data_IF_740198073853
#
_entry.id   IF_740198073853
#
_cell.length_a   1.000
_cell.length_b   1.000
_cell.length_c   1.000
_cell.angle_alpha   90.00
_cell.angle_beta   90.00
_cell.angle_gamma   90.00
#
_symmetry.space_group_name_H-M   'P 1'
#
loop_
_entity.id
_entity.type
_entity.pdbx_description
1 polymer ?
#
# COMPACT_ATOMS: atom_id res chain seq x y z
N UNK A 1 52.76 -25.76 2.60
CA UNK A 1 52.04 -25.41 3.68
C UNK A 1 52.45 -24.73 4.57
N UNK A 2 51.53 -23.06 3.81
CA UNK A 2 52.12 -22.31 4.51
C UNK A 2 51.14 -21.58 5.24
N UNK A 3 50.89 -20.93 6.47
CA UNK A 3 50.04 -20.58 7.57
C UNK A 3 50.37 -19.26 7.54
N UNK A 4 49.05 -18.43 6.47
CA UNK A 4 48.77 -17.35 6.47
C UNK A 4 48.19 -16.81 7.69
N UNK A 5 48.98 -16.16 8.77
CA UNK A 5 48.13 -15.04 9.88
C UNK A 5 47.01 -14.35 9.19
N UNK A 6 45.95 -14.11 9.49
CA UNK A 6 45.34 -13.25 9.26
C UNK A 6 45.07 -12.44 10.37
N UNK A 7 45.13 -11.02 10.79
CA UNK A 7 45.14 -10.06 11.93
C UNK A 7 43.94 -9.82 11.64
N UNK A 8 42.86 -9.76 12.59
CA UNK A 8 41.44 -9.50 13.40
C UNK A 8 41.18 -8.03 13.20
N UNK A 9 41.11 -6.92 12.23
CA UNK A 9 40.15 -6.16 12.24
C UNK A 9 38.99 -5.63 13.26
N UNK A 10 39.32 -4.57 13.85
CA UNK A 10 38.48 -4.80 15.18
C UNK A 10 37.67 -3.05 14.65
N UNK A 11 35.93 -3.04 14.18
CA UNK A 11 35.03 -2.13 13.66
C UNK A 11 34.71 -1.74 15.00
N UNK A 12 34.06 -0.43 14.80
CA UNK A 12 33.89 0.41 15.67
C UNK A 12 32.16 -0.27 16.82
N UNK A 13 31.74 -1.39 16.32
CA UNK A 13 30.51 -2.41 16.14
C UNK A 13 30.93 -3.22 17.70
N UNK A 14 32.24 -3.26 17.91
CA UNK A 14 32.47 -5.00 18.27
C UNK A 14 32.39 -6.40 17.68
N UNK A 15 31.81 -5.99 16.71
CA UNK A 15 32.26 -7.45 15.78
C UNK A 15 33.24 -8.08 14.94
N UNK A 16 33.43 -9.28 15.40
CA UNK A 16 35.09 -10.12 14.92
C UNK A 16 34.22 -10.65 13.59
N UNK A 17 34.83 -10.02 12.64
CA UNK A 17 34.60 -10.88 11.54
C UNK A 17 35.95 -11.66 10.27
N UNK A 18 35.27 -13.15 10.75
CA UNK A 18 36.12 -14.03 10.36
C UNK A 18 35.70 -14.25 9.17
N UNK A 19 36.57 -14.09 7.83
CA UNK A 19 36.31 -14.54 6.59
C UNK A 19 36.59 -15.48 6.14
N UNK A 20 35.52 -16.16 6.18
CA UNK A 20 35.22 -18.11 5.59
C UNK A 20 34.54 -18.15 4.71
N UNK A 21 34.80 -18.80 3.61
CA UNK A 21 33.95 -19.19 2.38
C UNK A 21 32.76 -20.21 2.56
N UNK A 22 31.72 -19.86 3.78
CA UNK A 22 30.61 -20.58 3.54
C UNK A 22 29.89 -19.22 4.18
N UNK A 23 29.24 -19.22 3.83
CA UNK A 23 27.88 -18.04 4.20
C UNK A 23 26.71 -18.77 5.50
N UNK A 24 26.83 -19.73 5.88
CA UNK A 24 25.82 -20.22 6.92
C UNK A 24 26.46 -20.41 8.07
N UNK A 25 27.48 -20.66 8.27
CA UNK A 25 28.01 -21.32 9.88
C UNK A 25 28.50 -19.25 10.72
N UNK A 26 28.53 -18.69 10.14
CA UNK A 26 28.55 -17.29 11.27
C UNK A 26 27.42 -16.66 11.21
N UNK A 27 26.21 -17.18 10.81
CA UNK A 27 24.57 -16.68 12.10
C UNK A 27 24.57 -17.24 12.97
N UNK A 28 25.20 -18.74 13.06
CA UNK A 28 24.10 -19.31 14.03
C UNK A 28 25.30 -19.48 15.27
N UNK A 29 26.50 -19.35 15.34
CA UNK A 29 27.33 -18.79 16.50
C UNK A 29 26.86 -17.20 17.16
N UNK A 30 26.62 -16.26 15.88
CA UNK A 30 26.06 -14.96 16.50
C UNK A 30 24.59 -15.06 17.92
N UNK A 31 24.03 -15.93 16.89
CA UNK A 31 22.54 -16.22 17.34
C UNK A 31 22.79 -16.49 19.03
N UNK A 32 23.62 -17.53 19.26
CA UNK A 32 23.71 -18.61 20.48
C UNK A 32 24.46 -17.33 21.47
N UNK A 33 25.31 -16.37 21.15
CA UNK A 33 25.78 -15.88 22.18
C UNK A 33 25.01 -14.27 22.68
N UNK A 34 24.02 -14.31 21.57
CA UNK A 34 22.96 -13.12 22.10
C UNK A 34 21.79 -13.73 22.80
N UNK A 35 21.37 -14.57 22.70
CA UNK A 35 20.27 -15.18 23.01
C UNK A 35 20.32 -15.52 24.55
N UNK A 36 21.50 -16.41 24.99
CA UNK A 36 22.24 -16.17 26.21
C UNK A 36 22.66 -14.89 26.92
N UNK A 37 22.37 -13.60 26.53
CA UNK A 37 22.76 -12.62 27.33
C UNK A 37 21.68 -11.58 26.93
N UNK A 38 20.22 -11.67 26.73
CA UNK A 38 19.26 -10.89 26.69
C UNK A 38 17.98 -11.28 26.12
N UNK A 39 17.05 -11.62 27.31
CA UNK A 39 15.90 -12.48 26.92
C UNK A 39 15.23 -12.43 26.65
N UNK A 40 14.89 -10.83 26.54
CA UNK A 40 14.37 -9.80 26.38
C UNK A 40 14.13 -9.15 24.80
N UNK A 41 15.14 -9.29 23.88
CA UNK A 41 15.09 -8.60 22.86
C UNK A 41 14.11 -9.44 21.85
N UNK A 42 13.22 -9.19 22.01
CA UNK A 42 12.16 -9.35 20.26
C UNK A 42 13.10 -9.06 19.17
N UNK A 43 13.95 -9.84 18.13
CA UNK A 43 14.67 -9.93 17.21
C UNK A 43 13.83 -9.53 15.96
N UNK A 44 12.84 -9.57 15.71
CA UNK A 44 11.63 -9.70 15.12
C UNK A 44 12.14 -7.98 14.82
N UNK A 45 12.47 -7.14 15.59
CA UNK A 45 12.68 -5.83 15.52
C UNK A 45 13.67 -5.02 15.26
N UNK A 46 15.03 -5.96 14.98
CA UNK A 46 16.36 -5.25 14.91
C UNK A 46 16.40 -6.18 13.09
N UNK A 47 16.21 -7.05 12.80
CA UNK A 47 15.88 -7.16 11.06
C UNK A 47 14.47 -6.68 10.85
N UNK A 48 15.30 -5.77 9.96
CA UNK A 48 14.22 -5.43 9.23
C UNK A 48 13.95 -5.95 8.58
N UNK A 49 12.04 -5.89 8.62
CA UNK A 49 11.05 -6.95 8.08
C UNK A 49 11.64 -7.29 6.59
N UNK A 50 12.68 -7.90 6.24
CA UNK A 50 12.67 -8.73 5.19
C UNK A 50 11.59 -9.41 4.96
N UNK A 51 10.65 -8.82 4.31
CA UNK A 51 9.38 -9.85 3.83
C UNK A 51 10.12 -11.31 3.46
N UNK A 52 10.27 -12.01 3.81
CA UNK A 52 10.48 -13.14 3.23
C UNK A 52 8.92 -13.70 2.52
N UNK A 53 8.86 -13.21 0.81
CA UNK A 53 7.70 -13.81 0.89
C UNK A 53 7.66 -15.36 0.81
N UNK A 54 6.47 -15.77 1.97
CA UNK A 54 6.11 -17.21 1.79
C UNK A 54 5.20 -17.65 0.30
N UNK A 55 6.11 -18.30 -0.10
CA UNK A 55 5.35 -18.76 -1.59
C UNK A 55 4.18 -19.86 -1.18
N UNK A 56 3.36 -19.13 -0.79
CA UNK A 56 2.25 -20.00 -0.34
C UNK A 56 1.68 -20.87 -1.53
N UNK A 57 1.58 -20.15 -3.20
CA UNK A 57 1.02 -20.98 -4.16
C UNK A 57 2.05 -22.50 -3.96
N UNK A 58 3.41 -22.57 -3.32
CA UNK A 58 4.00 -23.78 -3.84
C UNK A 58 3.70 -24.97 -2.29
N UNK A 59 2.61 -24.53 -1.26
CA UNK A 59 2.22 -24.86 -0.23
C UNK A 59 0.90 -25.53 -0.51
N UNK A 60 1.09 -26.63 0.58
CA UNK A 60 -0.73 -27.53 0.55
C UNK A 60 -1.56 -26.18 1.54
N UNK A 61 -2.72 -26.16 1.00
CA UNK A 61 -3.70 -25.57 1.70
C UNK A 61 -3.99 -25.52 3.11
N UNK A 62 -3.52 -26.86 3.86
CA UNK A 62 -3.56 -27.31 5.11
C UNK A 62 -2.66 -26.56 6.03
N UNK A 63 -1.11 -26.52 5.50
CA UNK A 63 -0.58 -25.79 5.95
C UNK A 63 -0.12 -24.17 5.72
N UNK A 64 -0.68 -24.17 4.82
CA UNK A 64 -0.83 -22.30 4.77
C UNK A 64 -1.86 -21.77 5.85
N UNK A 65 -2.88 -22.62 6.16
CA UNK A 65 -4.34 -22.44 6.76
C UNK A 65 -3.20 -22.15 8.24
N UNK A 66 -2.45 -23.23 8.52
CA UNK A 66 -1.37 -23.44 9.77
C UNK A 66 -0.53 -22.20 9.96
N UNK A 67 0.08 -21.65 8.98
CA UNK A 67 0.92 -20.10 9.19
C UNK A 67 0.54 -19.26 9.04
N UNK A 68 -0.65 -19.04 8.60
CA UNK A 68 -1.74 -18.14 9.04
C UNK A 68 -2.62 -18.11 10.37
N UNK A 69 -2.41 -18.62 11.34
CA UNK A 69 -3.10 -19.38 12.31
C UNK A 69 -4.57 -19.03 12.10
N UNK A 70 -4.78 -19.47 11.26
CA UNK A 70 -6.49 -20.13 11.09
C UNK A 70 -7.10 -21.34 10.70
N UNK A 71 -8.02 -21.40 10.83
CA UNK A 71 -8.79 -22.58 10.36
C UNK A 71 -9.70 -23.00 9.49
N UNK A 72 -10.35 -24.09 8.57
CA UNK A 72 -11.26 -24.10 7.67
C UNK A 72 -12.20 -23.59 8.05
N UNK A 73 -12.60 -23.51 9.48
CA UNK A 73 -14.04 -22.80 10.03
C UNK A 73 -13.98 -20.90 10.41
N UNK A 74 -13.05 -20.57 9.75
CA UNK A 74 -12.61 -19.41 9.56
C UNK A 74 -12.17 -18.90 11.16
N UNK A 75 -12.45 -17.71 11.67
CA UNK A 75 -11.41 -16.40 12.57
C UNK A 75 -12.19 -17.26 12.94
N UNK A 76 -12.09 -16.27 14.85
CA UNK A 76 -13.22 -16.16 15.74
C UNK A 76 -13.19 -14.55 15.37
N UNK A 77 -14.87 -13.89 15.80
CA UNK A 77 -14.89 -12.28 15.86
C UNK A 77 -13.67 -11.48 17.01
N UNK A 78 -13.43 -12.13 17.89
CA UNK A 78 -12.13 -11.35 18.58
C UNK A 78 -10.98 -11.46 18.47
N UNK A 79 -10.41 -12.53 17.42
CA UNK A 79 -9.28 -12.41 16.97
C UNK A 79 -8.98 -11.94 15.74
N UNK A 80 -10.22 -11.74 14.57
CA UNK A 80 -10.20 -10.68 13.33
C UNK A 80 -9.96 -9.39 14.07
N UNK A 81 -10.93 -9.05 14.95
CA UNK A 81 -10.95 -7.60 15.44
C UNK A 81 -9.46 -7.47 16.07
N UNK A 82 -8.84 -8.07 16.77
CA UNK A 82 -7.32 -8.15 17.24
C UNK A 82 -6.49 -8.18 16.19
N UNK A 83 -6.49 -8.55 15.19
CA UNK A 83 -5.57 -8.65 13.91
C UNK A 83 -5.78 -6.98 13.21
N UNK A 84 -7.15 -6.83 13.38
CA UNK A 84 -6.97 -5.83 12.54
C UNK A 84 -6.96 -4.78 13.25
N UNK A 85 -6.73 -4.17 14.78
CA UNK A 85 -6.09 -3.30 15.55
C UNK A 85 -4.49 -3.40 15.37
N UNK A 86 -3.66 -4.76 15.31
CA UNK A 86 -2.64 -4.84 15.10
C UNK A 86 -2.09 -4.20 13.40
N UNK A 87 -2.75 -5.00 12.74
CA UNK A 87 -2.23 -4.70 11.26
C UNK A 87 -2.60 -3.71 10.99
N UNK A 88 -3.87 -2.97 10.85
CA UNK A 88 -4.53 -1.89 10.28
C UNK A 88 -5.71 -2.62 9.24
N UNK A 89 -6.12 -1.55 8.56
CA UNK A 89 -7.17 -1.63 7.50
C UNK A 89 -6.96 -2.63 6.16
N UNK A 90 -7.43 -3.37 5.72
CA UNK A 90 -6.64 -3.78 4.09
C UNK A 90 -7.06 -2.61 3.08
N UNK A 91 -6.26 -1.29 3.36
CA UNK A 91 -6.02 -0.61 1.94
C UNK A 91 -4.89 -0.46 1.63
N UNK A 92 -4.93 0.13 0.07
CA UNK A 92 -3.95 0.97 -0.25
C UNK A 92 -3.50 2.14 -0.08
N UNK A 93 -2.05 2.23 0.62
CA UNK A 93 -1.88 3.78 0.92
C UNK A 93 -2.33 4.89 0.10
N UNK A 94 -3.22 5.78 0.14
CA UNK A 94 -3.65 6.81 -0.19
C UNK A 94 -2.48 7.58 -0.80
N UNK A 95 -2.17 8.35 -1.87
CA UNK A 95 -1.35 9.51 -1.91
C UNK A 95 -2.03 11.24 -0.48
N UNK A 96 -1.08 10.76 -0.24
CA UNK A 96 -0.81 11.85 1.08
C UNK A 96 -1.79 13.57 0.86
N UNK A 97 -2.83 13.65 1.31
CA UNK A 97 -3.95 14.81 1.22
C UNK A 97 -2.66 16.11 1.66
N UNK A 98 -2.64 16.45 0.36
CA UNK A 98 -1.90 18.08 -0.01
C UNK A 98 -2.73 19.11 1.42
N UNK A 99 -1.93 19.29 2.29
CA UNK A 99 -2.31 20.34 3.35
C UNK A 99 -2.28 21.77 2.48
N UNK A 100 -3.47 22.57 3.36
CA UNK A 100 -4.63 23.43 2.88
C UNK A 100 -3.08 24.32 2.33
N UNK A 101 -2.11 24.72 2.98
CA UNK A 101 -1.13 25.75 2.41
C UNK A 101 -0.77 25.29 1.43
N UNK A 102 0.03 24.14 0.91
CA UNK A 102 0.13 24.05 -0.59
C UNK A 102 -0.97 24.12 -1.76
N UNK A 103 -2.23 23.90 -1.54
CA UNK A 103 -3.03 23.89 -2.06
C UNK A 103 -3.33 25.57 -2.48
N UNK A 104 -3.67 26.65 -1.39
CA UNK A 104 -3.52 27.90 -1.58
C UNK A 104 -2.43 28.38 -2.62
N UNK A 105 -1.16 27.88 -2.20
CA UNK A 105 0.14 28.20 -3.24
C UNK A 105 -0.09 27.79 -4.55
N UNK A 106 -0.54 26.64 -4.89
CA UNK A 106 -0.80 26.27 -6.56
C UNK A 106 -2.15 26.73 -6.83
N UNK A 107 -2.94 27.39 -6.35
CA UNK A 107 -4.06 28.29 -6.79
C UNK A 107 -3.48 29.21 -7.18
N UNK A 108 -2.42 30.09 -6.05
CA UNK A 108 -1.69 31.46 -6.73
C UNK A 108 -0.55 31.06 -8.07
N UNK A 109 -0.45 29.96 -8.25
CA UNK A 109 0.43 29.46 -9.42
C UNK A 109 -0.28 29.27 -10.27
N UNK A 110 -1.60 29.85 -10.85
CA UNK A 110 -2.32 29.58 -11.57
C UNK A 110 -2.14 30.91 -12.52
N UNK A 111 -2.30 30.75 -13.71
CA UNK A 111 -1.27 31.46 -15.01
C UNK A 111 -2.42 33.29 -15.00
N UNK A 112 -3.78 32.66 -14.38
CA UNK A 112 -4.43 33.99 -14.78
C UNK A 112 -3.89 35.08 -13.67
N UNK A 113 -3.78 34.41 -12.59
CA UNK A 113 -3.82 34.78 -11.42
C UNK A 113 -2.57 35.62 -10.97
N UNK A 114 -1.21 34.93 -11.55
CA UNK A 114 -0.09 35.49 -11.77
C UNK A 114 0.11 36.39 -12.81
N UNK A 115 -0.48 36.61 -13.85
CA UNK A 115 -0.83 38.07 -14.70
C UNK A 115 -1.40 38.61 -13.85
N UNK A 116 -2.90 38.84 -13.60
CA UNK A 116 -3.57 39.78 -12.25
C UNK A 116 -2.43 40.61 -11.23
N UNK A 117 -2.17 39.41 -10.66
CA UNK A 117 -0.77 39.70 -9.88
C UNK A 117 0.55 41.19 -10.36
N UNK A 118 0.67 40.65 -12.08
CA UNK A 118 1.62 40.78 -12.26
C UNK A 118 1.26 42.52 -12.83
N UNK A 119 -0.11 42.71 -13.20
CA UNK A 119 -0.86 44.07 -13.34
C UNK A 119 -1.04 45.07 -12.23
N UNK A 120 -1.45 44.29 -11.18
CA UNK A 120 -1.15 45.01 -10.07
C UNK A 120 -0.20 45.96 -9.85
N UNK A 121 0.78 44.88 -9.34
CA UNK A 121 2.86 45.25 -8.99
C UNK A 121 2.60 46.34 -9.96
N UNK A 122 2.71 46.06 -11.55
CA UNK A 122 3.07 47.21 -12.38
C UNK A 122 2.21 48.59 -11.69
N UNK A 123 1.05 48.70 -11.50
CA UNK A 123 0.11 49.69 -11.80
C UNK A 123 0.60 50.18 -10.19
N UNK A 124 0.90 49.24 -9.07
CA UNK A 124 1.21 50.14 -7.96
C UNK A 124 2.71 50.44 -8.09
N UNK A 125 3.45 50.31 -8.82
CA UNK A 125 4.87 50.61 -8.88
C UNK A 125 4.74 52.11 -9.31
N UNK A 126 3.84 52.12 -10.75
CA UNK A 126 3.40 53.49 -11.59
C UNK A 126 2.77 54.70 -10.76
N UNK A 127 2.28 54.48 -9.64
CA UNK A 127 1.50 55.11 -8.59
C UNK A 127 2.22 55.47 -7.57
N UNK A 128 3.18 54.58 -7.12
CA UNK A 128 4.36 55.03 -6.42
C UNK A 128 5.47 56.12 -7.07
N UNK A 129 5.72 56.08 -8.38
CA UNK A 129 6.68 56.85 -9.15
C UNK A 129 5.61 58.22 -9.60
N UNK A 130 4.83 58.16 -9.54
CA UNK A 130 3.96 59.50 -9.70
C UNK A 130 3.94 60.30 -8.41
N UNK A 131 4.13 59.49 -7.21
CA UNK A 131 3.47 60.32 -5.48
C UNK A 131 4.41 61.60 -5.65
N UNK A 132 3.66 62.77 -5.80
CA UNK A 132 4.39 63.91 -5.48
C UNK A 132 4.14 64.68 -4.18
N UNK A 133 2.95 64.39 -4.20
CA UNK A 133 1.65 65.33 -2.96
C UNK A 133 1.79 64.05 -1.83
N UNK A 134 2.71 63.10 -1.67
CA UNK A 134 2.25 62.25 -0.26
C UNK A 134 1.21 61.50 -0.86
N UNK A 135 1.09 60.45 0.05
CA UNK A 135 0.48 58.87 0.00
C UNK A 135 -1.40 59.65 0.09
N UNK A 136 -1.95 59.32 -1.38
CA UNK A 136 -3.52 59.32 -1.60
C UNK A 136 -3.91 57.73 -1.26
N UNK A 137 -4.98 57.24 -1.02
CA UNK A 137 -5.24 55.90 -0.56
C UNK A 137 -6.62 56.01 -2.01
N UNK A 138 -6.73 56.83 -2.78
CA UNK A 138 -7.36 56.29 -3.98
C UNK A 138 -7.01 56.73 -5.42
N UNK A 139 -5.53 56.74 -5.24
CA UNK A 139 -4.63 55.98 -5.99
C UNK A 139 -4.49 54.46 -6.11
N UNK A 140 -4.52 54.02 -4.84
CA UNK A 140 -3.85 52.70 -4.88
C UNK A 140 -5.57 51.55 -4.77
N UNK A 141 -6.83 52.16 -5.48
CA UNK A 141 -8.29 51.56 -5.37
C UNK A 141 -7.85 50.57 -5.94
N UNK A 142 -7.72 50.90 -7.51
CA UNK A 142 -7.55 49.92 -8.49
C UNK A 142 -6.43 48.27 -7.90
N UNK A 143 -5.12 48.77 -7.51
CA UNK A 143 -4.63 48.01 -6.69
C UNK A 143 -5.31 46.76 -5.50
N UNK A 144 -6.56 47.51 -4.66
CA UNK A 144 -7.16 47.43 -3.29
C UNK A 144 -8.60 46.33 -4.42
N UNK A 145 -8.64 46.56 -5.26
CA UNK A 145 -10.03 46.51 -6.51
C UNK A 145 -9.68 44.47 -6.97
N UNK A 146 -8.35 44.56 -7.66
CA UNK A 146 -7.27 43.74 -8.33
C UNK A 146 -6.95 42.35 -6.63
N UNK A 147 -6.51 43.28 -6.11
CA UNK A 147 -5.97 42.17 -4.67
C UNK A 147 -7.61 41.64 -3.74
N UNK A 148 -8.71 42.11 -4.17
CA UNK A 148 -9.89 41.90 -3.30
C UNK A 148 -10.60 40.47 -4.38
N UNK A 149 -10.59 40.77 -5.77
CA UNK A 149 -10.94 39.53 -6.57
C UNK A 149 -9.81 38.39 -6.78
N UNK A 150 -8.23 38.85 -6.38
CA UNK A 150 -7.55 37.75 -6.53
C UNK A 150 -8.08 36.52 -4.92
N UNK A 151 -8.22 37.22 -4.08
CA UNK A 151 -8.50 36.53 -2.64
C UNK A 151 -9.82 36.46 -2.68
N UNK A 152 -10.77 36.66 -3.16
CA UNK A 152 -12.37 36.02 -3.42
C UNK A 152 -12.17 34.96 -4.34
N UNK A 153 -11.04 34.85 -5.51
CA UNK A 153 -11.21 33.87 -6.49
C UNK A 153 -10.47 32.89 -5.60
N UNK A 154 -9.28 33.29 -4.97
CA UNK A 154 -8.90 31.86 -4.52
C UNK A 154 -9.73 31.04 -3.46
N UNK A 155 -10.59 31.72 -2.55
CA UNK A 155 -11.08 31.39 -1.32
C UNK A 155 -12.27 30.56 -1.94
N UNK A 156 -12.61 31.06 -3.33
CA UNK A 156 -13.90 30.12 -3.98
C UNK A 156 -13.00 29.02 -4.85
N UNK A 157 -12.12 28.97 -5.24
CA UNK A 157 -11.56 27.70 -5.99
C UNK A 157 -11.01 27.15 -4.47
N UNK A 158 -10.48 27.40 -3.44
CA UNK A 158 -10.59 26.54 -2.40
C UNK A 158 -11.73 25.91 -1.97
N UNK A 159 -12.83 26.14 -1.77
CA UNK A 159 -13.93 25.78 -1.47
C UNK A 159 -15.27 24.64 -2.19
N UNK A 160 -14.33 24.90 -3.98
CA UNK A 160 -14.85 24.43 -4.45
C UNK A 160 -14.48 22.87 -4.76
N UNK A 161 -13.10 23.35 -4.39
CA UNK A 161 -12.09 21.80 -4.59
C UNK A 161 -12.28 21.04 -3.26
N UNK A 162 -12.53 21.73 -2.13
CA UNK A 162 -13.26 21.01 -1.14
C UNK A 162 -14.61 20.63 -1.14
N UNK A 163 -15.72 20.70 -2.13
CA UNK A 163 -16.82 20.11 -2.04
C UNK A 163 -16.61 19.16 -3.05
N UNK A 164 -15.74 19.08 -4.15
CA UNK A 164 -15.85 17.83 -5.24
C UNK A 164 -15.04 16.75 -4.05
N UNK A 165 -13.85 17.33 -3.43
CA UNK A 165 -13.41 16.17 -2.78
C UNK A 165 -14.21 15.29 -1.63
N UNK A 166 -14.96 16.00 -1.26
CA UNK A 166 -16.36 15.39 -0.20
C UNK A 166 -17.25 14.49 -0.90
N UNK A 167 -17.46 15.26 -2.22
CA UNK A 167 -18.58 14.85 -3.20
C UNK A 167 -18.12 12.96 -3.50
N UNK A 168 -16.40 12.88 -3.57
CA UNK A 168 -15.98 12.16 -4.39
C UNK A 168 -15.85 10.95 -3.27
N UNK A 169 -15.38 11.36 -2.11
CA UNK A 169 -14.98 10.34 -0.97
C UNK A 169 -16.39 9.86 -0.46
N UNK A 170 -17.33 10.58 -0.51
CA UNK A 170 -19.23 10.18 -0.79
C UNK A 170 -19.45 8.79 -1.43
N UNK A 171 -19.15 9.47 -2.80
CA UNK A 171 -19.10 8.49 -3.56
C UNK A 171 -18.69 6.81 -3.40
N UNK A 172 -16.96 7.34 -3.31
CA UNK A 172 -16.19 6.61 -3.04
C UNK A 172 -17.34 5.07 -1.60
N UNK A 173 -17.43 5.68 -0.75
CA UNK A 173 -18.12 5.07 0.86
C UNK A 173 -19.12 4.17 0.10
N UNK A 174 -19.97 4.97 -1.04
CA UNK A 174 -21.44 4.42 -1.45
C UNK A 174 -20.92 3.38 -2.47
N UNK A 175 -19.68 3.10 -2.99
CA UNK A 175 -19.60 1.57 -3.61
C UNK A 175 -18.38 0.84 -2.73
N UNK A 176 -18.42 1.47 -1.68
CA UNK A 176 -17.29 0.26 -0.90
C UNK A 176 -17.48 -1.15 -0.87
N UNK A 177 -17.12 -2.04 -1.55
CA UNK A 177 -16.97 -3.27 -1.35
C UNK A 177 -17.32 -4.20 -0.40
N UNK A 178 -18.01 -5.05 -0.56
CA UNK A 178 -17.94 -6.00 1.20
C UNK A 178 -17.60 -6.95 0.40
N UNK A 179 -17.40 -8.32 1.47
CA UNK A 179 -17.00 -9.57 1.59
C UNK A 179 -17.58 -10.58 2.09
N UNK A 180 -17.82 -11.57 1.55
CA UNK A 180 -18.39 -12.69 2.86
C UNK A 180 -16.88 -13.16 3.54
N UNK A 181 -17.41 -13.38 4.52
CA UNK A 181 -16.31 -13.95 5.79
C UNK A 181 -16.82 -15.11 6.30
N UNK A 182 -16.37 -16.32 6.91
CA UNK A 182 -16.49 -17.11 7.65
C UNK A 182 -15.93 -16.83 8.78
N UNK A 183 -16.49 -16.21 9.66
CA UNK A 183 -16.14 -16.14 11.15
C UNK A 183 -17.55 -16.85 12.29
N UNK A 184 -16.61 -17.47 13.12
CA UNK A 184 -17.21 -17.75 14.18
C UNK A 184 -17.99 -18.94 13.90
N UNK A 185 -17.45 -19.52 12.57
CA UNK A 185 -18.63 -20.81 11.59
C UNK A 185 -19.68 -20.42 11.26
N UNK A 186 -19.83 -19.20 11.12
CA UNK A 186 -21.50 -18.21 10.19
C UNK A 186 -20.42 -17.55 9.25
N UNK A 187 -21.40 -17.22 8.38
CA UNK A 187 -20.67 -16.45 6.89
C UNK A 187 -21.59 -14.78 7.48
N UNK A 188 -20.46 -13.68 7.46
CA UNK A 188 -20.68 -12.58 7.66
C UNK A 188 -20.26 -11.54 7.12
N UNK A 189 -21.06 -10.39 6.40
CA UNK A 189 -20.97 -9.66 5.55
C UNK A 189 -19.80 -8.57 5.94
N UNK A 190 -18.32 -8.24 5.88
CA UNK A 190 -17.45 -7.29 6.40
C UNK A 190 -17.76 -6.48 5.14
N UNK A 191 -17.22 -5.30 5.66
CA UNK A 191 -16.10 -4.55 4.29
C UNK A 191 -15.17 -5.38 4.34
N UNK A 192 -14.47 -4.96 3.25
CA UNK A 192 -14.03 -5.10 2.16
C UNK A 192 -12.45 -4.54 2.72
N UNK A 193 -12.06 -3.31 3.29
CA UNK A 193 -11.39 -2.97 4.26
C UNK A 193 -11.20 -3.29 5.29
N UNK A 194 -12.09 -4.06 6.41
CA UNK A 194 -11.63 -4.88 7.67
C UNK A 194 -11.74 -6.52 7.57
N UNK A 195 -10.91 -6.72 6.27
CA UNK A 195 -10.46 -8.21 5.81
C UNK A 195 -9.06 -8.07 6.05
N UNK A 196 -8.73 -8.89 7.05
CA UNK A 196 -7.32 -9.09 8.11
C UNK A 196 -7.05 -10.45 7.59
N UNK A 197 -5.41 -10.71 7.43
CA UNK A 197 -5.20 -12.05 7.06
C UNK A 197 -5.57 -13.04 7.81
N UNK A 198 -5.87 -14.94 7.42
CA UNK A 198 -6.31 -15.63 7.93
C UNK A 198 -8.18 -15.43 8.24
N UNK A 199 -8.20 -14.33 7.33
CA UNK A 199 -9.85 -15.24 6.74
C UNK A 199 -10.06 -15.59 6.12
N UNK A 200 -11.44 -16.81 6.12
CA UNK A 200 -11.60 -17.26 4.67
C UNK A 200 -12.57 -16.72 4.53
N UNK A 201 -12.56 -16.42 3.33
CA UNK A 201 -13.20 -15.59 2.23
C UNK A 201 -14.39 -16.32 1.39
N UNK A 202 -15.64 -16.82 1.23
CA UNK A 202 -16.43 -17.20 0.28
C UNK A 202 -16.76 -15.98 -1.01
N UNK A 203 -16.52 -16.89 -2.00
CA UNK A 203 -16.71 -16.18 -3.63
C UNK A 203 -17.49 -16.92 -4.54
N UNK A 204 -17.96 -15.95 -4.85
CA UNK A 204 -19.32 -16.68 -5.85
C UNK A 204 -18.94 -15.20 -7.36
N UNK A 205 -19.57 -15.78 -8.34
CA UNK A 205 -19.37 -15.02 -9.80
C UNK A 205 -20.11 -13.59 -9.29
N UNK A 206 -19.49 -12.77 -9.59
CA UNK A 206 -19.94 -11.36 -9.59
C UNK A 206 -18.67 -10.38 -8.40
N UNK A 207 -18.48 -11.31 -7.42
CA UNK A 207 -17.17 -10.96 -6.26
C UNK A 207 -16.02 -10.24 -6.52
N UNK A 208 -15.91 -9.25 -5.82
CA UNK A 208 -14.37 -8.40 -6.29
C UNK A 208 -13.53 -9.49 -4.78
N UNK A 209 -12.07 -9.39 -5.66
CA UNK A 209 -11.42 -10.05 -4.37
C UNK A 209 -10.30 -8.85 -3.78
N UNK A 210 -10.52 -9.27 -2.29
CA UNK A 210 -10.41 -7.61 -1.38
C UNK A 210 -8.74 -7.83 -0.98
N UNK A 211 -7.97 -9.10 -1.02
CA UNK A 211 -6.99 -9.29 -0.69
C UNK A 211 -6.19 -10.43 -1.27
N UNK A 212 -5.06 -10.54 -1.00
CA UNK A 212 -4.39 -11.90 -1.43
C UNK A 212 -4.62 -12.89 -0.95
N UNK A 213 -4.88 -13.89 -1.69
CA UNK A 213 -5.45 -15.54 -1.38
C UNK A 213 -5.50 -16.87 -1.42
N UNK A 214 -5.20 -17.70 -0.61
CA UNK A 214 -5.18 -18.94 -1.48
C UNK A 214 -6.24 -19.93 -1.37
N UNK A 215 -6.34 -19.77 -2.39
CA UNK A 215 -7.67 -21.33 -2.65
C UNK A 215 -7.52 -22.93 -2.00
N UNK A 216 -8.92 -22.76 -0.90
CA UNK A 216 -8.89 -23.77 0.04
C UNK A 216 -10.02 -24.72 -1.12
N UNK A 217 -11.22 -24.39 -1.38
CA UNK A 217 -11.97 -24.94 -2.11
C UNK A 217 -11.84 -24.29 -3.61
N UNK A 218 -11.92 -25.00 -4.70
CA UNK A 218 -13.07 -24.14 -6.21
C UNK A 218 -13.92 -25.43 -6.86
N UNK A 219 -15.01 -24.92 -6.70
CA UNK A 219 -16.00 -25.42 -7.87
C UNK A 219 -15.80 -24.36 -9.40
N UNK A 220 -15.72 -25.07 -10.13
CA UNK A 220 -14.98 -24.31 -11.45
C UNK A 220 -14.86 -22.75 -11.48
N UNK A 221 -14.00 -22.24 -10.43
CA UNK A 221 -14.14 -21.08 -10.47
C UNK A 221 -12.86 -20.30 -11.02
N UNK A 222 -13.53 -19.52 -11.50
CA UNK A 222 -12.51 -18.32 -12.72
C UNK A 222 -12.87 -17.11 -12.28
N UNK A 223 -11.55 -16.76 -12.49
CA UNK A 223 -10.97 -15.19 -11.78
C UNK A 223 -10.50 -14.14 -13.08
N UNK A 224 -10.62 -13.15 -13.48
CA UNK A 224 -9.97 -12.37 -14.18
C UNK A 224 -9.13 -11.65 -13.56
N UNK A 225 -7.74 -11.61 -13.80
CA UNK A 225 -6.65 -11.15 -13.20
C UNK A 225 -6.17 -9.90 -14.37
N UNK A 226 -7.17 -8.91 -14.85
CA UNK A 226 -6.02 -8.33 -16.32
C UNK A 226 -5.49 -7.35 -15.56
N UNK A 227 -6.08 -6.23 -13.91
CA UNK A 227 -5.42 -5.58 -13.89
C UNK A 227 -3.90 -5.87 -13.20
N UNK A 228 -3.41 -7.31 -13.33
CA UNK A 228 -2.32 -7.75 -12.42
C UNK A 228 -1.29 -8.05 -13.83
N UNK A 229 -2.19 -8.73 -14.60
CA UNK A 229 -1.50 -10.03 -15.63
C UNK A 229 -1.68 -9.22 -16.78
N UNK A 230 -2.41 -7.92 -17.28
CA UNK A 230 -2.87 -7.66 -18.50
C UNK A 230 -3.36 -8.19 -19.23
N UNK A 231 -4.27 -9.88 -18.89
CA UNK A 231 -5.00 -10.34 -19.73
C UNK A 231 -6.13 -10.39 -19.37
N UNK A 232 -6.73 -10.06 -20.47
CA UNK A 232 -8.18 -10.32 -20.00
C UNK A 232 -8.95 -11.40 -19.97
N UNK A 233 -8.41 -12.73 -20.09
CA UNK A 233 -8.70 -13.86 -20.34
C UNK A 233 -8.97 -14.71 -19.10
N UNK A 234 -10.44 -15.13 -18.65
CA UNK A 234 -10.32 -15.39 -17.46
C UNK A 234 -9.81 -16.91 -16.95
N UNK A 235 -8.50 -16.96 -15.55
CA UNK A 235 -8.17 -17.97 -15.53
C UNK A 235 -8.94 -19.06 -14.70
N UNK A 236 -8.84 -20.69 -15.14
CA UNK A 236 -9.37 -21.44 -14.17
C UNK A 236 -8.54 -21.61 -12.93
N UNK A 237 -9.28 -21.32 -11.37
CA UNK A 237 -9.08 -21.80 -10.35
C UNK A 237 -8.29 -22.84 -9.55
N UNK A 238 -7.46 -23.28 -9.07
CA UNK A 238 -7.47 -24.67 -9.13
C UNK A 238 -6.97 -24.55 -7.52
N UNK A 239 -6.99 -25.80 -6.58
CA UNK A 239 -6.53 -26.11 -4.95
C UNK A 239 -5.31 -26.74 -5.18
N UNK A 240 -4.77 -27.33 -6.31
CA UNK A 240 -3.38 -27.91 -6.38
C UNK A 240 -2.54 -27.45 -5.61
N UNK A 241 -1.18 -28.26 -5.36
CA UNK A 241 -0.09 -27.35 -5.07
C UNK A 241 0.64 -27.23 -6.62
N UNK A 242 1.11 -26.27 -6.88
CA UNK A 242 1.96 -25.71 -7.73
C UNK A 242 3.35 -26.19 -7.70
N UNK A 243 3.77 -26.92 -8.84
CA UNK A 243 5.33 -27.84 -8.40
C UNK A 243 5.94 -26.23 -9.89
N UNK A 244 7.10 -25.94 -9.20
CA UNK A 244 8.13 -25.26 -9.99
C UNK A 244 8.65 -26.17 -11.04
N UNK A 245 8.76 -26.04 -12.61
CA UNK A 245 9.68 -26.70 -13.81
C UNK A 245 10.84 -26.58 -13.67
N UNK A 246 11.66 -27.63 -13.88
CA UNK A 246 13.26 -28.01 -13.41
C UNK A 246 14.21 -27.12 -13.84
N UNK A 247 13.82 -25.64 -14.08
CA UNK A 247 14.79 -24.65 -14.15
C UNK A 247 14.29 -23.06 -13.92
N UNK A 248 12.79 -23.40 -13.60
CA UNK A 248 12.55 -21.97 -13.09
C UNK A 248 12.35 -21.50 -11.28
N UNK A 249 13.32 -20.28 -10.96
CA UNK A 249 13.28 -20.44 -9.84
C UNK A 249 11.84 -19.68 -9.22
N UNK A 250 10.76 -19.46 -10.19
CA UNK A 250 9.86 -18.96 -9.90
C UNK A 250 8.77 -19.22 -10.86
N UNK A 251 7.16 -19.01 -9.76
CA UNK A 251 5.96 -19.27 -11.09
C UNK A 251 5.17 -17.90 -11.08
N UNK A 252 5.50 -17.24 -12.57
CA UNK A 252 4.98 -15.83 -12.73
C UNK A 252 3.85 -16.18 -12.30
N UNK A 253 3.15 -14.48 -12.21
CA UNK A 253 2.11 -14.26 -11.11
C UNK A 253 0.80 -14.50 -11.83
N UNK A 254 0.74 -14.66 -13.09
CA UNK A 254 -0.39 -15.16 -13.72
C UNK A 254 -0.33 -16.81 -13.98
N UNK A 255 0.63 -17.74 -13.66
CA UNK A 255 0.56 -18.81 -13.87
C UNK A 255 -0.16 -19.32 -12.45
N UNK A 256 0.10 -18.79 -11.40
CA UNK A 256 -0.30 -19.00 -10.05
C UNK A 256 -1.42 -19.53 -9.92
N UNK A 257 -2.39 -20.02 -10.11
CA UNK A 257 -3.64 -20.49 -10.58
C UNK A 257 -4.27 -21.26 -9.32
N UNK A 258 -3.85 -21.47 -8.24
CA UNK A 258 -4.09 -21.39 -6.70
C UNK A 258 -4.03 -20.91 -5.98
N UNK A 259 -3.92 -19.37 -6.33
CA UNK A 259 -3.94 -17.91 -5.63
C UNK A 259 -5.35 -17.01 -6.43
N UNK A 260 -5.60 -16.13 -5.74
CA UNK A 260 -6.86 -15.05 -5.79
C UNK A 260 -5.49 -13.96 -5.16
N UNK A 261 -5.91 -12.81 -6.27
CA UNK A 261 -5.17 -11.93 -6.13
C UNK A 261 -6.03 -10.66 -5.34
N UNK A 262 -5.80 -9.62 -5.22
CA UNK A 262 -6.29 -8.18 -5.10
C UNK A 262 -6.57 -7.44 -6.15
N UNK A 263 -7.60 -6.78 -6.24
CA UNK A 263 -8.01 -6.60 -7.14
C UNK A 263 -8.59 -7.34 -8.79
N UNK A 264 -8.60 -8.29 -8.24
CA UNK A 264 -9.38 -9.74 -9.26
C UNK A 264 -10.69 -9.85 -9.01
N UNK A 265 -11.23 -10.10 -10.34
CA UNK A 265 -12.88 -10.12 -10.33
C UNK A 265 -13.09 -11.87 -10.35
N UNK A 266 -14.10 -12.31 -9.82
CA UNK A 266 -14.86 -13.84 -10.22
C UNK A 266 -15.96 -13.77 -11.37
N UNK A 267 -15.31 -14.47 -12.32
CA UNK A 267 -16.59 -14.19 -13.23
C UNK A 267 -17.13 -15.41 -13.42
N UNK A 268 -16.84 -16.81 -12.93
CA UNK A 268 -17.56 -17.89 -13.07
C UNK A 268 -17.51 -18.96 -11.77
N UNK A 269 -18.69 -19.50 -11.67
CA UNK A 269 -17.75 -20.49 -9.99
C UNK A 269 -18.02 -19.97 -9.22
N UNK A 270 -17.60 -20.62 -7.90
CA UNK A 270 -17.46 -20.08 -6.52
C UNK A 270 -16.35 -20.87 -5.94
N UNK A 271 -16.19 -20.42 -4.94
CA UNK A 271 -15.18 -21.29 -3.99
C UNK A 271 -14.79 -20.54 -2.70
N UNK A 272 -13.62 -21.34 -1.79
CA UNK A 272 -13.34 -20.41 -0.46
C UNK A 272 -12.05 -20.48 -0.83
N UNK A 273 -11.48 -19.31 -0.35
CA UNK A 273 -9.75 -19.00 0.25
C UNK A 273 -9.17 -18.50 1.13
N UNK A 274 -8.04 -18.79 1.98
CA UNK A 274 -7.74 -17.56 2.94
C UNK A 274 -6.78 -16.59 2.54
N UNK A 275 -7.23 -15.39 3.26
CA UNK A 275 -6.55 -14.21 3.06
C UNK A 275 -5.09 -14.54 3.42
N UNK A 276 -3.85 -14.17 2.63
CA UNK A 276 -2.85 -14.47 2.72
C UNK A 276 -1.67 -13.03 3.48
N UNK A 277 -2.36 -12.07 1.98
CA UNK A 277 -1.58 -10.54 2.53
C UNK A 277 -2.80 -9.85 2.32
N UNK A 278 -2.55 -8.98 3.29
CA UNK A 278 -3.83 -7.27 2.94
C UNK A 278 -2.68 -5.91 2.88
N UNK A 279 -3.69 -4.84 2.09
CA UNK A 279 -3.30 -4.35 1.57
C UNK A 279 -2.07 -3.72 0.92
N UNK A 280 -1.01 -3.09 1.44
CA UNK A 280 0.23 -2.67 0.97
C UNK A 280 1.20 -3.78 0.35
N UNK A 281 0.77 -5.15 1.23
CA UNK A 281 1.50 -6.02 1.75
C UNK A 281 1.27 -7.61 0.47
N UNK A 282 -0.23 -6.88 -0.10
CA UNK A 282 -0.53 -7.63 -1.51
C UNK A 282 0.40 -7.63 -3.15
N UNK A 283 0.26 -8.15 -3.40
CA UNK A 283 1.22 -7.93 -5.13
C UNK A 283 0.37 -6.76 -5.93
N UNK A 284 -0.88 -6.45 -5.79
CA UNK A 284 -1.15 -5.11 -5.82
C UNK A 284 -0.61 -3.95 -5.35
N UNK A 285 -0.81 -4.14 -4.04
CA UNK A 285 0.13 -3.03 -2.81
C UNK A 285 1.85 -2.83 -3.27
N UNK A 286 2.50 -3.98 -3.48
CA UNK A 286 3.91 -3.73 -4.45
C UNK A 286 4.16 -3.15 -5.35
N UNK A 287 2.97 -3.23 -5.89
CA UNK A 287 2.98 -2.66 -7.43
C UNK A 287 2.96 -0.99 -7.13
N UNK A 288 1.39 -0.59 -6.15
CA UNK A 288 1.20 0.84 -5.86
C UNK A 288 2.70 1.42 -5.63
N UNK A 289 3.33 1.06 -4.49
CA UNK A 289 5.16 1.08 -3.68
C UNK A 289 5.44 1.47 -5.09
N UNK A 290 5.95 0.36 -5.83
CA UNK A 290 7.10 0.65 -6.41
C UNK A 290 6.52 1.58 -7.97
N UNK A 291 5.76 2.31 -8.06
CA UNK A 291 4.80 3.20 -8.89
C UNK A 291 5.19 4.67 -7.96
N UNK A 292 5.17 4.91 -6.41
CA UNK A 292 5.12 5.91 -5.62
C UNK A 292 6.11 6.08 -5.91
N UNK A 293 7.77 5.45 -5.31
CA UNK A 293 8.67 5.56 -5.38
C UNK A 293 9.62 6.01 -7.30
N UNK A 294 9.27 5.41 -8.18
CA UNK A 294 9.79 6.05 -9.32
C UNK A 294 9.08 7.60 -9.52
N UNK A 295 7.97 7.87 -8.79
CA UNK A 295 7.30 9.29 -8.96
C UNK A 295 8.05 9.98 -8.34
N UNK A 296 8.75 9.49 -6.93
CA UNK A 296 9.74 10.34 -6.16
C UNK A 296 10.92 10.32 -6.90
N UNK A 297 11.28 9.61 -7.73
CA UNK A 297 12.95 9.65 -8.25
C UNK A 297 12.43 10.78 -9.58
N UNK A 298 11.61 10.72 -10.18
CA UNK A 298 11.02 11.95 -11.47
C UNK A 298 10.97 13.21 -11.17
N UNK A 299 10.82 13.58 -9.90
CA UNK A 299 10.41 14.98 -9.11
C UNK A 299 11.97 15.40 -8.47
#
# INVERSE_FOLDING_TARGET
MRIIRAKPTISAFGLVCLKKRDSCVTLCYAWEIIRNKCPCIDMGFLLGKDRIMNKYYLQDSADVLKEVDSSEEGLTGQEAQKRLEINGKNKLKEAEKIPMYKRFLNSISDPMIIMLLAAAAIQAFVNVLQMKDGFKFSEFADVIVIMAVVIINTIMSLIQESKAEGAMEALMQMTASTSKVLRDKEVKIVKSEDVVVGDVILFEAGDTVPADCRILESHSLKAEEAALTGESVPVNKIVDILMCEDNKEDITLGDRRNMLYNGSTVVYGRGKAVVTACGMDTEMGKIAEALTQAEKELT
#
